data_IF_116266674699
#
_entry.id   IF_116266674699
#
_cell.length_a   1.000
_cell.length_b   1.000
_cell.length_c   1.000
_cell.angle_alpha   90.00
_cell.angle_beta   90.00
_cell.angle_gamma   90.00
#
_symmetry.space_group_name_H-M   'P 1'
#
loop_
_entity.id
_entity.type
_entity.pdbx_description
1 polymer ?
#
# COMPACT_ATOMS: atom_id res chain seq x y z
N UNK A 1 1.69 1.55 -21.54
CA UNK A 1 0.62 2.30 -20.68
C UNK A 1 0.31 1.30 -19.91
N UNK A 2 0.20 1.39 -18.54
CA UNK A 2 0.67 0.42 -17.45
C UNK A 2 -0.94 0.06 -17.51
N UNK A 3 -1.45 -1.20 -17.18
CA UNK A 3 -2.86 -0.84 -17.10
C UNK A 3 -3.60 -1.35 -15.43
N UNK A 4 -4.12 -0.58 -15.14
CA UNK A 4 -4.53 -0.36 -13.65
C UNK A 4 -5.37 -1.56 -13.08
N UNK A 5 -4.89 -2.10 -12.07
CA UNK A 5 -5.83 -3.01 -11.51
C UNK A 5 -7.76 -2.72 -10.88
N UNK A 6 -7.27 -1.61 -10.33
CA UNK A 6 -7.99 -0.11 -10.30
C UNK A 6 -8.30 0.53 -10.75
N UNK A 7 -9.27 0.23 -12.24
CA UNK A 7 -9.65 1.69 -13.08
C UNK A 7 -10.18 2.68 -12.42
N UNK A 8 -11.15 2.22 -11.75
CA UNK A 8 -11.98 3.50 -10.98
C UNK A 8 -11.72 4.07 -9.98
N UNK A 9 -10.34 3.62 -9.42
CA UNK A 9 -9.54 4.67 -8.56
C UNK A 9 -8.55 5.67 -8.96
N UNK A 10 -7.69 5.01 -10.02
CA UNK A 10 -7.18 5.74 -11.32
C UNK A 10 -7.33 6.63 -11.82
N UNK A 11 -8.98 6.77 -12.37
CA UNK A 11 -9.43 7.51 -12.78
C UNK A 11 -10.72 8.49 -12.00
N UNK A 12 -9.46 9.01 -11.03
CA UNK A 12 -9.82 10.17 -10.09
C UNK A 12 -10.37 10.07 -8.30
N UNK A 13 -10.66 9.15 -8.57
CA UNK A 13 -11.55 8.19 -6.96
C UNK A 13 -10.33 8.18 -5.98
N UNK A 14 -9.38 8.05 -6.79
CA UNK A 14 -8.31 7.99 -5.53
C UNK A 14 -7.78 9.23 -4.97
N UNK A 15 -7.74 10.27 -5.89
CA UNK A 15 -7.40 11.62 -5.27
C UNK A 15 -8.31 12.59 -4.48
N UNK A 16 -9.55 11.56 -4.49
CA UNK A 16 -10.55 12.06 -3.49
C UNK A 16 -10.07 11.56 -2.19
N UNK A 17 -9.46 10.95 -2.07
CA UNK A 17 -9.35 10.47 -0.56
C UNK A 17 -8.16 11.34 0.60
N UNK A 18 -8.74 11.19 1.62
CA UNK A 18 -7.29 11.65 2.40
C UNK A 18 -6.19 11.40 2.33
N UNK A 19 -5.17 11.23 2.87
CA UNK A 19 -4.17 10.39 2.76
C UNK A 19 -3.87 9.52 4.00
N UNK A 20 -4.56 9.57 4.76
CA UNK A 20 -5.01 8.39 5.97
C UNK A 20 -5.96 7.23 5.09
N UNK A 21 -6.75 7.99 4.39
CA UNK A 21 -7.67 6.93 3.60
C UNK A 21 -7.07 6.02 2.56
N UNK A 22 -6.30 6.66 1.77
CA UNK A 22 -5.17 6.06 1.13
C UNK A 22 -4.14 5.16 1.67
N UNK A 23 -3.61 5.71 2.75
CA UNK A 23 -2.90 4.51 3.41
C UNK A 23 -3.61 3.77 3.58
N UNK A 24 -4.65 3.67 4.22
CA UNK A 24 -5.31 2.68 5.51
C UNK A 24 -5.74 1.35 4.63
N UNK A 25 -6.15 1.71 2.68
CA UNK A 25 -6.60 1.03 1.97
C UNK A 25 -5.21 0.32 1.47
N UNK A 26 -4.12 1.06 1.16
CA UNK A 26 -2.56 0.29 1.22
C UNK A 26 -2.65 -0.52 1.90
N UNK A 27 -2.76 -0.46 3.52
CA UNK A 27 -2.30 -1.12 4.75
C UNK A 27 -3.18 -2.19 4.24
N UNK A 28 -4.30 -2.75 3.88
CA UNK A 28 -5.18 -3.50 3.99
C UNK A 28 -4.98 -4.08 2.69
N UNK A 29 -4.51 -3.94 1.63
CA UNK A 29 -3.51 -4.96 0.62
C UNK A 29 -2.43 -5.49 1.41
N UNK A 30 -1.78 -4.91 2.06
CA UNK A 30 -0.66 -5.42 2.85
C UNK A 30 -0.77 -6.08 3.98
N UNK A 31 -1.96 -6.51 4.75
CA UNK A 31 -2.16 -7.24 5.35
C UNK A 31 -2.53 -8.71 4.53
N UNK A 32 -3.10 -8.39 3.90
CA UNK A 32 -3.78 -9.56 3.01
C UNK A 32 -2.31 -10.32 1.86
N UNK A 33 -1.46 -9.54 1.86
CA UNK A 33 -0.65 -9.95 0.82
C UNK A 33 0.20 -10.96 1.88
N UNK A 34 0.21 -10.26 3.00
CA UNK A 34 1.52 -10.81 3.91
C UNK A 34 0.61 -12.32 4.68
N UNK A 35 -0.67 -12.37 4.84
CA UNK A 35 -1.79 -13.02 5.66
C UNK A 35 -1.61 -14.41 4.24
N UNK A 36 -1.93 -14.36 3.09
CA UNK A 36 -1.56 -15.27 1.93
C UNK A 36 -0.35 -15.78 2.24
N UNK A 37 0.78 -14.88 2.40
CA UNK A 37 1.73 -15.37 1.86
C UNK A 37 1.70 -16.01 3.49
N UNK A 38 1.72 -16.32 4.29
CA UNK A 38 1.97 -17.24 5.55
C UNK A 38 1.44 -18.13 5.49
N UNK A 39 -0.08 -18.49 4.19
CA UNK A 39 -0.75 -19.66 4.40
C UNK A 39 0.38 -20.28 2.87
N UNK A 40 1.30 -19.75 2.72
CA UNK A 40 1.72 -20.53 1.25
C UNK A 40 0.71 -20.27 0.31
N UNK A 41 -0.35 -19.55 0.01
CA UNK A 41 -0.87 -19.40 -1.22
C UNK A 41 -0.23 -18.02 -1.78
N UNK A 42 1.34 -18.67 -2.83
CA UNK A 42 1.68 -17.73 -3.83
C UNK A 42 1.05 -16.47 -4.63
N UNK A 43 0.15 -17.37 -5.44
CA UNK A 43 -1.08 -16.54 -6.37
C UNK A 43 -1.45 -15.40 -5.43
N UNK A 44 -2.28 -15.35 -4.64
CA UNK A 44 -2.62 -14.85 -3.79
C UNK A 44 -2.28 -13.53 -3.08
N UNK A 45 -0.81 -13.76 -2.44
CA UNK A 45 -0.31 -12.90 -2.14
C UNK A 45 0.07 -12.40 -3.13
N UNK A 46 0.89 -12.27 -3.78
CA UNK A 46 1.80 -11.78 -5.25
C UNK A 46 0.46 -10.88 -5.70
N UNK A 47 -0.98 -11.16 -6.16
CA UNK A 47 -2.35 -10.01 -6.58
C UNK A 47 -2.29 -9.32 -5.37
N UNK A 48 -2.01 -9.56 -3.93
CA UNK A 48 -2.49 -8.66 -3.46
C UNK A 48 -1.59 -7.44 -3.13
N UNK A 49 0.19 -8.16 -3.75
CA UNK A 49 0.80 -7.24 -3.34
C UNK A 49 1.18 -6.49 -4.77
N UNK A 50 1.06 -6.43 -5.79
CA UNK A 50 0.90 -6.01 -6.62
C UNK A 50 -0.27 -4.73 -7.19
N UNK A 51 -1.19 -5.34 -6.00
CA UNK A 51 -2.55 -3.80 -5.63
C UNK A 51 -2.02 -3.02 -4.77
N UNK A 52 -1.59 -3.74 -3.35
CA UNK A 52 -0.80 -2.38 -2.64
C UNK A 52 0.09 -1.78 -3.57
N UNK A 53 1.15 -1.94 -4.46
CA UNK A 53 2.01 -1.56 -5.20
C UNK A 53 1.52 -0.07 -6.14
N UNK A 54 0.34 -0.73 -6.85
CA UNK A 54 -0.53 0.15 -7.58
C UNK A 54 -0.85 1.00 -6.96
N UNK A 55 -1.89 1.02 -5.46
CA UNK A 55 -2.34 1.91 -4.45
C UNK A 55 -1.37 2.95 -4.04
N UNK A 56 -0.35 2.50 -3.73
CA UNK A 56 1.31 3.30 -3.30
C UNK A 56 1.16 3.99 -4.69
N UNK A 57 1.49 3.51 -5.80
CA UNK A 57 1.73 4.34 -6.83
C UNK A 57 1.21 5.48 -6.81
N UNK A 58 -0.53 4.98 -7.43
CA UNK A 58 -1.33 6.52 -6.98
C UNK A 58 -1.25 7.24 -5.81
N UNK A 59 -1.00 6.79 -5.09
CA UNK A 59 -0.83 7.73 -3.43
C UNK A 59 0.15 8.97 -3.61
N UNK A 60 1.34 8.22 -4.47
CA UNK A 60 2.92 8.37 -5.07
C UNK A 60 2.74 9.80 -6.00
N UNK A 61 2.04 9.42 -6.78
CA UNK A 61 1.75 10.12 -8.09
C UNK A 61 0.82 11.04 -7.74
N UNK A 62 0.06 11.05 -6.49
CA UNK A 62 -0.88 12.59 -6.52
C UNK A 62 -0.33 13.63 -5.73
N UNK A 63 -0.31 15.11 -7.12
CA UNK A 63 0.09 16.18 -6.80
C UNK A 63 -0.16 16.96 -5.13
N UNK A 64 -0.91 16.36 -4.40
CA UNK A 64 -1.38 16.86 -3.21
C UNK A 64 -0.38 16.78 -1.97
N UNK A 65 0.57 15.63 -2.67
CA UNK A 65 1.46 14.90 -1.39
C UNK A 65 2.82 15.38 -2.00
N UNK A 66 3.02 16.57 -2.79
CA UNK A 66 4.46 16.71 -2.90
C UNK A 66 5.31 17.36 -2.01
N UNK A 67 6.76 17.31 -2.20
CA UNK A 67 7.93 17.85 -0.91
C UNK A 67 8.00 16.81 -0.28
N UNK A 68 8.08 17.16 1.23
CA UNK A 68 8.43 16.46 2.06
C UNK A 68 7.54 14.86 2.26
N UNK A 69 6.32 15.37 2.34
CA UNK A 69 5.44 13.79 2.02
C UNK A 69 5.83 13.02 1.24
N UNK A 70 5.73 13.52 -0.47
CA UNK A 70 6.35 12.53 -1.38
C UNK A 70 7.39 11.96 -0.93
N UNK A 71 8.78 12.66 -0.37
CA UNK A 71 10.01 12.17 -0.17
C UNK A 71 9.39 10.26 1.50
N UNK A 72 8.82 11.03 1.93
CA UNK A 72 8.21 10.23 2.95
C UNK A 72 7.50 8.49 1.98
N UNK A 73 6.70 8.83 1.29
CA UNK A 73 5.83 8.13 0.40
C UNK A 73 6.98 7.24 -0.12
N UNK A 74 7.43 7.80 -0.94
CA UNK A 74 9.01 6.62 -2.09
C UNK A 74 9.32 5.94 -0.62
N UNK A 75 10.10 6.53 0.30
CA UNK A 75 10.84 5.74 1.26
C UNK A 75 9.53 4.43 1.67
N UNK A 76 8.50 5.12 2.40
CA UNK A 76 7.85 3.56 2.57
C UNK A 76 7.37 2.67 1.42
N UNK A 77 7.94 3.26 0.16
CA UNK A 77 7.66 1.93 -0.85
C UNK A 77 8.63 1.22 -1.08
N UNK A 78 10.15 1.89 -0.63
CA UNK A 78 11.13 1.23 -1.26
C UNK A 78 11.16 0.23 0.53
N UNK A 79 10.88 0.73 1.50
CA UNK A 79 10.67 -0.47 2.64
C UNK A 79 9.75 -1.56 2.21
N UNK A 80 8.61 -1.46 2.05
CA UNK A 80 7.77 -2.32 1.85
C UNK A 80 8.59 -3.24 0.73
N UNK A 81 9.13 -2.68 -0.11
CA UNK A 81 9.40 -3.83 -1.03
C UNK A 81 10.69 -4.23 -0.41
N UNK A 82 11.58 -3.69 0.04
CA UNK A 82 12.63 -4.00 0.63
C UNK A 82 12.06 -6.03 1.98
N UNK A 83 10.67 -5.29 2.46
CA UNK A 83 10.09 -6.59 3.28
C UNK A 83 9.69 -7.54 2.28
N UNK A 84 8.72 -6.92 1.63
CA UNK A 84 8.94 -8.20 0.03
C UNK A 84 9.90 -9.49 -0.10
N UNK A 85 10.82 -8.48 -0.88
CA UNK A 85 12.15 -9.13 -1.33
C UNK A 85 12.96 -9.83 -0.55
N UNK A 86 12.76 -9.78 0.71
CA UNK A 86 13.79 -10.54 1.93
C UNK A 86 13.22 -11.78 2.38
N UNK A 87 12.16 -12.18 1.48
CA UNK A 87 11.27 -13.48 2.05
C UNK A 87 10.41 -14.09 3.40
N UNK A 88 10.59 -12.83 3.89
CA UNK A 88 9.81 -13.66 4.87
C UNK A 88 8.34 -14.18 5.15
N UNK A 89 8.33 -14.78 5.50
CA UNK A 89 6.83 -15.84 5.62
C UNK A 89 5.79 -15.25 6.71
N UNK A 90 6.35 -14.09 7.66
CA UNK A 90 5.54 -13.01 8.72
C UNK A 90 5.39 -11.53 8.39
N UNK A 91 4.13 -11.63 8.50
CA UNK A 91 3.69 -9.80 9.02
C UNK A 91 5.03 -9.27 9.50
N UNK A 92 5.80 -7.99 8.53
CA UNK A 92 6.64 -6.80 9.34
C UNK A 92 5.67 -6.48 10.29
N UNK A 93 6.03 -6.23 11.69
CA UNK A 93 4.87 -5.90 12.41
C UNK A 93 5.07 -3.97 12.62
N UNK A 94 6.24 -3.45 12.08
CA UNK A 94 6.28 -2.22 12.17
C UNK A 94 5.42 -1.73 10.78
N UNK A 95 5.72 -2.23 9.72
CA UNK A 95 4.80 -1.51 8.87
C UNK A 95 3.27 -1.80 9.18
N UNK A 96 3.15 -3.33 9.62
CA UNK A 96 1.66 -3.55 10.16
C UNK A 96 0.80 -2.32 10.92
N UNK A 97 2.33 -2.18 11.67
CA UNK A 97 0.99 -1.05 13.03
C UNK A 97 1.60 0.46 12.50
N UNK A 98 1.81 1.13 11.27
CA UNK A 98 2.48 2.25 10.50
C UNK A 98 1.16 2.20 9.73
N UNK A 99 0.55 0.96 9.18
CA UNK A 99 -0.72 1.23 8.30
C UNK A 99 -1.85 1.19 9.33
N UNK A 100 -1.97 0.20 10.40
CA UNK A 100 -3.11 0.48 11.57
C UNK A 100 -3.02 2.10 12.17
N UNK A 101 -2.14 2.99 12.25
CA UNK A 101 -2.43 4.11 12.22
C UNK A 101 -3.13 4.96 11.44
N UNK A 102 -2.40 4.89 10.33
CA UNK A 102 -4.08 5.40 8.85
C UNK A 102 -4.97 4.97 9.33
N UNK A 103 -5.41 3.97 9.17
CA UNK A 103 -6.72 2.93 9.25
C UNK A 103 -7.21 3.41 10.71
N UNK A 104 -6.92 3.52 11.50
CA UNK A 104 -7.60 4.73 12.86
C UNK A 104 -8.05 5.48 12.43
N UNK A 105 -6.86 6.64 12.01
CA UNK A 105 -6.99 8.11 11.14
C UNK A 105 -8.08 8.53 10.68
N UNK A 106 -8.03 7.62 9.27
CA UNK A 106 -9.08 7.58 8.68
C UNK A 106 -10.64 7.21 9.24
N UNK A 107 -10.82 6.61 10.16
CA UNK A 107 -11.96 7.00 11.05
C UNK A 107 -12.48 7.57 12.26
N UNK A 108 -11.33 8.36 12.58
CA UNK A 108 -11.44 9.91 13.62
C UNK A 108 -12.35 10.86 12.88
#
# INVERSE_FOLDING_TARGET
MTEFIHQNLANGRWQTMTLAEQLANVGSEFERAWSWRTRGEQTLSANANERMLELMDLTIGDPRWRGAKLRELTRLREEVCAEWLNGANTVPKDLSNYFLAFAVAARA
#
